data_IF_119326392769
#
_entry.id   IF_119326392769
#
_cell.length_a   1.000
_cell.length_b   1.000
_cell.length_c   1.000
_cell.angle_alpha   90.00
_cell.angle_beta   90.00
_cell.angle_gamma   90.00
#
_symmetry.space_group_name_H-M   'P 1'
#
loop_
_entity.id
_entity.type
_entity.pdbx_description
1 polymer ?
#
# COMPACT_ATOMS: atom_id res chain seq x y z
N UNK A 1 -19.75 12.03 2.35
CA UNK A 1 -20.18 13.53 2.19
C UNK A 1 -20.55 14.43 3.37
N UNK A 2 -21.63 14.16 3.63
CA UNK A 2 -22.29 15.39 5.28
C UNK A 2 -21.53 15.24 6.31
N UNK A 3 -20.33 14.00 6.59
CA UNK A 3 -19.68 13.92 7.79
C UNK A 3 -17.91 14.90 7.75
N UNK A 4 -17.86 13.87 6.48
CA UNK A 4 -16.60 15.24 5.63
C UNK A 4 -16.44 16.27 5.92
N UNK A 5 -17.24 17.12 5.38
CA UNK A 5 -17.80 18.26 5.30
C UNK A 5 -17.94 19.12 6.98
N UNK A 6 -19.27 18.53 7.30
CA UNK A 6 -19.22 18.99 8.84
C UNK A 6 -17.91 19.24 9.45
N UNK A 7 -16.63 18.16 9.54
CA UNK A 7 -15.93 17.80 10.01
C UNK A 7 -15.31 18.62 9.92
N UNK A 8 -14.50 18.96 8.30
CA UNK A 8 -14.09 19.88 7.78
C UNK A 8 -14.56 21.35 8.45
N UNK A 9 -15.73 21.66 8.28
CA UNK A 9 -16.35 23.15 8.92
C UNK A 9 -15.87 23.32 10.13
N UNK A 10 -16.33 22.17 10.92
CA UNK A 10 -16.01 21.92 12.81
C UNK A 10 -14.48 22.40 12.86
N UNK A 11 -13.64 22.28 12.27
CA UNK A 11 -12.26 22.53 11.76
C UNK A 11 -11.62 23.51 11.59
N UNK A 12 -12.21 24.08 11.05
CA UNK A 12 -12.08 25.25 10.28
C UNK A 12 -12.49 26.25 11.51
N UNK A 13 -13.66 26.73 11.63
CA UNK A 13 -14.55 27.17 12.51
C UNK A 13 -13.47 27.13 13.93
N UNK A 14 -13.14 26.11 14.68
CA UNK A 14 -12.53 25.96 15.83
C UNK A 14 -10.89 26.28 15.48
N UNK A 15 -10.36 26.48 14.33
CA UNK A 15 -9.53 27.33 14.34
C UNK A 15 -9.55 29.05 14.31
N UNK A 16 -10.64 29.89 13.52
CA UNK A 16 -11.41 31.07 14.05
C UNK A 16 -11.53 31.03 15.56
N UNK A 17 -11.77 30.33 15.80
CA UNK A 17 -12.40 31.06 17.54
C UNK A 17 -11.04 30.62 18.58
N UNK A 18 -10.25 29.78 18.00
CA UNK A 18 -8.51 29.96 18.76
C UNK A 18 -7.82 30.91 18.78
N UNK A 19 -8.14 31.59 17.31
CA UNK A 19 -7.91 33.06 16.71
C UNK A 19 -8.25 34.02 16.96
N UNK A 20 -9.77 34.03 17.62
CA UNK A 20 -10.37 35.65 18.33
C UNK A 20 -11.29 35.56 17.16
N UNK A 21 -11.26 35.05 15.81
CA UNK A 21 -12.27 36.07 14.51
C UNK A 21 -13.14 35.89 14.64
N UNK A 22 -13.83 34.64 15.56
CA UNK A 22 -15.41 34.30 15.64
C UNK A 22 -15.16 34.14 17.44
N UNK A 23 -16.76 34.80 17.91
CA UNK A 23 -16.71 34.35 19.46
C UNK A 23 -17.32 32.46 19.59
N UNK A 24 -17.39 31.92 18.08
CA UNK A 24 -18.07 30.77 18.43
C UNK A 24 -18.29 29.69 17.27
N UNK A 25 -18.00 28.60 17.67
CA UNK A 25 -17.76 27.62 16.65
C UNK A 25 -19.67 26.66 16.67
N UNK A 26 -20.21 26.91 15.78
CA UNK A 26 -21.40 26.94 15.41
C UNK A 26 -21.79 25.19 15.07
N UNK A 27 -20.98 24.72 14.15
CA UNK A 27 -21.50 23.15 14.29
C UNK A 27 -20.60 22.23 15.13
N UNK A 28 -20.03 22.81 16.21
CA UNK A 28 -20.31 21.74 17.41
C UNK A 28 -21.91 21.66 18.06
N UNK A 29 -22.75 22.46 18.00
CA UNK A 29 -24.08 22.79 18.14
C UNK A 29 -24.59 21.70 17.53
N UNK A 30 -24.33 21.12 16.31
CA UNK A 30 -25.57 20.38 15.16
C UNK A 30 -24.75 18.90 14.99
N UNK A 31 -25.66 18.23 16.09
CA UNK A 31 -25.97 16.51 15.53
C UNK A 31 -25.94 15.83 14.00
N UNK A 32 -24.44 15.60 14.33
CA UNK A 32 -24.91 15.19 12.54
C UNK A 32 -24.86 13.25 13.14
N UNK A 33 -26.11 12.61 12.19
CA UNK A 33 -26.19 11.17 13.00
C UNK A 33 -24.83 10.47 12.12
N UNK A 34 -24.87 9.30 12.99
CA UNK A 34 -22.97 8.35 13.18
C UNK A 34 -23.44 7.92 11.74
N UNK A 35 -22.56 7.48 11.01
CA UNK A 35 -23.04 6.66 9.67
C UNK A 35 -22.99 4.98 10.51
N UNK A 36 -24.03 4.28 9.89
CA UNK A 36 -23.94 2.44 10.29
C UNK A 36 -23.27 2.30 9.30
N UNK A 37 -21.97 1.68 9.86
CA UNK A 37 -20.93 1.23 9.11
C UNK A 37 -21.77 -0.07 8.74
N UNK A 38 -21.67 -0.88 8.06
CA UNK A 38 -21.45 -2.61 8.16
C UNK A 38 -20.33 -2.92 8.15
N UNK A 39 -20.32 -3.90 9.78
CA UNK A 39 -18.93 -4.07 10.33
C UNK A 39 -18.79 -4.98 9.07
N UNK A 40 -17.77 -4.61 8.69
CA UNK A 40 -17.08 -5.93 7.71
C UNK A 40 -16.51 -7.36 8.08
N UNK A 41 -17.21 -8.21 8.02
CA UNK A 41 -16.84 -9.50 8.47
C UNK A 41 -15.82 -10.20 7.88
N UNK A 42 -14.59 -10.32 8.30
CA UNK A 42 -13.31 -10.76 7.61
C UNK A 42 -13.86 -11.62 6.99
N UNK A 43 -12.21 -12.39 6.21
CA UNK A 43 -12.77 -14.04 5.63
C UNK A 43 -12.62 -14.73 7.07
N UNK A 44 -13.59 -16.01 7.07
CA UNK A 44 -13.03 -17.01 7.83
C UNK A 44 -12.01 -18.10 7.24
N UNK A 45 -11.30 -18.52 8.20
CA UNK A 45 -10.25 -19.39 7.56
C UNK A 45 -10.37 -20.25 6.67
N UNK A 46 -11.72 -20.99 6.19
CA UNK A 46 -12.30 -21.93 5.60
C UNK A 46 -12.62 -20.86 3.86
N UNK A 47 -12.85 -19.69 4.51
CA UNK A 47 -13.02 -18.60 3.21
C UNK A 47 -11.56 -18.61 2.95
N UNK A 48 -10.90 -17.93 3.64
CA UNK A 48 -9.23 -17.66 2.93
C UNK A 48 -8.71 -18.68 1.86
N UNK A 49 -8.73 -20.14 2.69
CA UNK A 49 -8.43 -21.02 2.11
C UNK A 49 -8.78 -21.13 0.50
N UNK A 50 -10.36 -21.33 0.49
CA UNK A 50 -10.83 -21.39 -0.86
C UNK A 50 -10.05 -20.05 -1.71
N UNK A 51 -10.49 -18.99 -1.18
CA UNK A 51 -9.93 -17.97 -1.90
C UNK A 51 -8.46 -18.05 -2.54
N UNK A 52 -7.17 -19.07 -1.70
CA UNK A 52 -6.40 -19.16 -2.34
C UNK A 52 -5.99 -20.11 -2.97
N UNK A 53 -7.04 -20.88 -2.90
CA UNK A 53 -7.25 -21.78 -3.60
C UNK A 53 -7.82 -21.77 -5.05
N UNK A 54 -8.46 -20.99 -5.02
CA UNK A 54 -9.30 -20.34 -6.60
C UNK A 54 -8.07 -19.53 -7.29
N UNK A 55 -7.02 -18.77 -6.24
CA UNK A 55 -6.14 -17.82 -6.94
C UNK A 55 -5.08 -18.85 -7.26
N UNK A 56 -4.68 -20.04 -6.94
CA UNK A 56 -3.50 -20.85 -7.54
C UNK A 56 -3.14 -20.39 -8.49
N UNK A 57 -3.32 -20.49 -9.91
CA UNK A 57 -3.29 -20.83 -10.83
C UNK A 57 -3.16 -19.16 -11.68
N UNK A 58 -3.79 -18.36 -10.71
CA UNK A 58 -4.15 -16.90 -11.28
C UNK A 58 -2.35 -15.91 -10.48
N UNK A 59 -1.86 -14.92 -11.39
CA UNK A 59 -1.07 -14.01 -11.78
C UNK A 59 -0.75 -13.93 -10.10
N UNK A 60 -1.57 -13.10 -9.34
CA UNK A 60 -1.73 -12.30 -8.56
C UNK A 60 -1.81 -13.52 -7.45
N UNK A 61 -1.62 -14.72 -7.51
CA UNK A 61 -2.20 -16.03 -6.67
C UNK A 61 -0.27 -15.20 -5.05
N UNK A 62 0.78 -14.90 -5.10
CA UNK A 62 1.73 -14.46 -4.59
C UNK A 62 0.93 -13.37 -3.32
N UNK A 63 0.53 -12.23 -4.78
CA UNK A 63 0.07 -11.21 -3.47
C UNK A 63 -1.64 -11.34 -2.51
N UNK A 64 -2.16 -12.68 -2.84
CA UNK A 64 -3.16 -12.81 -1.85
C UNK A 64 -2.73 -13.81 -1.01
N UNK A 65 -1.66 -14.57 -1.22
CA UNK A 65 -0.97 -15.28 -0.19
C UNK A 65 -0.67 -14.18 0.79
N UNK A 66 0.64 -12.96 0.34
CA UNK A 66 0.94 -12.01 1.72
C UNK A 66 -0.23 -11.08 1.91
N UNK A 67 -1.24 -11.08 0.84
CA UNK A 67 -2.67 -10.39 1.47
C UNK A 67 -2.92 -11.18 2.97
N UNK A 68 -3.29 -11.94 2.91
CA UNK A 68 -3.61 -13.16 3.79
C UNK A 68 -2.47 -13.79 5.12
N UNK A 69 -1.60 -13.51 4.85
CA UNK A 69 -0.64 -13.97 5.68
C UNK A 69 -0.22 -12.74 6.68
N UNK A 70 -0.21 -11.69 5.73
CA UNK A 70 0.69 -11.02 6.60
C UNK A 70 0.29 -9.42 6.39
N UNK A 71 -1.13 -9.18 6.04
CA UNK A 71 -2.30 -8.07 6.38
C UNK A 71 -1.93 -6.23 5.61
N UNK A 72 -0.97 -6.85 4.69
CA UNK A 72 -0.58 -6.06 3.95
C UNK A 72 -1.49 -5.10 3.46
N UNK A 73 -1.54 -3.59 3.42
CA UNK A 73 -2.63 -3.02 2.65
C UNK A 73 -2.38 -3.20 0.95
N UNK A 74 -3.65 -3.18 0.00
CA UNK A 74 -3.44 -3.04 -1.03
C UNK A 74 -2.00 -2.20 -1.97
N UNK A 75 -2.01 -0.98 -1.11
CA UNK A 75 -1.11 -0.62 -1.37
C UNK A 75 0.55 -0.62 -1.40
N UNK A 76 0.45 -1.62 -0.10
CA UNK A 76 1.83 -2.48 0.43
C UNK A 76 2.25 -2.79 -0.60
N UNK A 77 1.44 -3.41 -1.07
CA UNK A 77 1.63 -4.84 -1.81
C UNK A 77 1.47 -4.68 -3.45
N UNK A 78 1.22 -3.50 -3.48
CA UNK A 78 1.59 -2.42 -4.94
C UNK A 78 2.40 -2.21 -5.23
N UNK A 79 3.51 -1.41 -4.22
CA UNK A 79 4.47 -1.23 -3.77
C UNK A 79 6.17 -1.98 -3.52
N UNK A 80 5.56 -3.03 -3.17
CA UNK A 80 6.53 -4.13 -2.75
C UNK A 80 7.29 -4.46 -4.32
N UNK A 81 8.97 -4.06 -3.83
CA UNK A 81 10.06 -4.79 -5.09
C UNK A 81 10.53 -5.60 -4.84
N UNK A 82 11.34 -6.63 -5.69
CA UNK A 82 12.42 -7.69 -5.36
C UNK A 82 13.55 -7.53 -4.24
N UNK A 83 14.07 -6.20 -4.17
CA UNK A 83 14.96 -5.94 -3.66
C UNK A 83 14.52 -5.44 -1.77
N UNK A 84 13.81 -5.43 -1.70
CA UNK A 84 12.46 -5.65 -0.14
C UNK A 84 12.69 -6.64 -0.08
N UNK A 85 13.13 -7.71 -0.35
CA UNK A 85 12.55 -9.25 -0.44
C UNK A 85 13.71 -10.22 -0.03
N UNK A 86 13.78 -10.20 0.85
CA UNK A 86 14.85 -11.36 1.42
C UNK A 86 14.14 -12.89 1.94
N UNK A 87 14.33 -13.51 0.62
CA UNK A 87 13.80 -15.01 0.02
C UNK A 87 14.78 -16.10 1.36
N UNK A 88 15.89 -15.82 1.60
CA UNK A 88 16.84 -16.87 2.28
C UNK A 88 16.87 -15.97 3.86
N UNK A 89 16.79 -14.84 4.08
CA UNK A 89 16.67 -14.34 5.51
C UNK A 89 15.51 -14.29 5.85
N UNK A 90 14.17 -15.06 5.08
CA UNK A 90 12.76 -14.76 5.68
C UNK A 90 12.47 -13.37 6.24
N UNK A 91 12.76 -12.43 5.35
CA UNK A 91 12.43 -11.10 5.91
C UNK A 91 11.41 -10.41 4.86
N UNK A 92 10.49 -9.65 4.86
CA UNK A 92 10.08 -8.93 4.28
C UNK A 92 10.17 -7.08 4.37
N UNK A 93 10.95 -6.07 3.48
CA UNK A 93 10.63 -4.69 3.85
C UNK A 93 9.43 -3.89 3.57
N UNK A 94 8.42 -3.38 4.16
CA UNK A 94 7.55 -2.57 3.63
C UNK A 94 7.79 -1.51 3.26
N UNK A 95 8.63 -0.68 2.39
CA UNK A 95 9.38 0.98 2.34
C UNK A 95 8.72 1.60 1.88
N UNK A 96 7.40 1.45 0.75
CA UNK A 96 6.77 1.69 -0.06
C UNK A 96 4.73 1.68 -0.28
N UNK A 97 4.56 2.57 -0.56
CA UNK A 97 2.94 1.91 -1.44
C UNK A 97 2.56 2.72 -2.28
N UNK A 98 1.97 1.99 -3.62
CA UNK A 98 1.76 2.98 -4.08
C UNK A 98 0.06 3.41 -3.91
N UNK A 99 -0.29 4.42 -4.04
CA UNK A 99 -1.39 5.45 -4.00
C UNK A 99 -1.76 5.92 -5.58
N UNK A 100 -3.00 6.54 -5.55
CA UNK A 100 -3.76 7.21 -6.71
C UNK A 100 -3.96 8.70 -6.13
N UNK A 101 -2.85 9.80 -6.73
CA UNK A 101 -2.54 10.88 -6.01
C UNK A 101 -2.99 11.34 -7.26
N UNK A 102 -4.19 13.04 -7.23
CA UNK A 102 -4.43 13.62 -8.58
C UNK A 102 -4.71 12.74 -9.80
N UNK A 103 -5.26 11.58 -9.48
CA UNK A 103 -5.76 10.81 -10.68
C UNK A 103 -4.20 10.17 -11.27
N UNK A 104 -3.09 10.33 -10.89
CA UNK A 104 -2.09 9.27 -11.29
C UNK A 104 -1.82 8.72 -10.01
N UNK A 105 -1.31 7.81 -10.56
CA UNK A 105 -0.29 6.59 -9.81
C UNK A 105 0.86 6.98 -9.12
N UNK A 106 1.50 7.08 -8.03
CA UNK A 106 2.36 7.67 -7.72
C UNK A 106 2.91 6.45 -6.51
N UNK A 107 4.50 6.18 -6.23
CA UNK A 107 5.19 5.46 -5.23
C UNK A 107 5.39 6.44 -4.31
N UNK A 108 4.81 6.66 -3.01
CA UNK A 108 4.94 6.74 -1.47
C UNK A 108 5.37 6.88 -0.65
N UNK A 109 6.85 6.84 -0.34
CA UNK A 109 6.91 6.30 0.97
C UNK A 109 6.25 6.42 2.22
N UNK A 110 5.97 5.77 2.90
CA UNK A 110 5.59 6.29 4.58
C UNK A 110 5.67 6.98 4.30
N UNK A 111 4.79 8.01 5.29
CA UNK A 111 4.77 9.59 6.07
C UNK A 111 5.64 9.56 7.19
N UNK A 112 6.25 8.60 8.04
CA UNK A 112 6.66 8.48 8.64
C UNK A 112 7.76 7.56 8.74
N UNK A 113 8.68 7.81 9.54
CA UNK A 113 10.05 6.59 9.03
C UNK A 113 9.58 5.23 10.14
N UNK A 114 8.32 5.92 11.12
CA UNK A 114 7.89 4.33 11.53
C UNK A 114 7.19 3.57 11.31
N UNK A 115 6.81 3.68 10.29
CA UNK A 115 5.68 3.05 9.00
C UNK A 115 6.42 2.14 8.05
N UNK A 116 7.68 2.26 7.61
CA UNK A 116 8.68 1.73 7.35
C UNK A 116 8.80 -0.01 8.57
N UNK A 117 8.52 -0.64 7.80
CA UNK A 117 9.09 -1.81 8.56
C UNK A 117 8.87 -3.58 8.29
N UNK A 118 10.18 -4.15 8.86
CA UNK A 118 10.13 -5.06 8.46
C UNK A 118 8.78 -6.23 8.89
N UNK A 119 8.81 -7.36 8.47
CA UNK A 119 7.93 -8.48 8.85
C UNK A 119 8.46 -9.90 8.34
N UNK A 120 8.37 -10.77 9.17
CA UNK A 120 8.70 -12.21 9.05
C UNK A 120 8.21 -12.36 7.89
N UNK A 121 8.66 -13.79 6.77
CA UNK A 121 8.07 -14.11 5.79
C UNK A 121 7.70 -15.44 6.81
N UNK A 122 6.68 -16.10 6.39
CA UNK A 122 6.14 -17.57 6.85
C UNK A 122 7.08 -18.03 5.37
N UNK A 123 7.12 -19.82 5.73
CA UNK A 123 7.15 -20.39 4.54
C UNK A 123 6.55 -20.24 3.28
N UNK A 124 5.13 -20.45 3.86
CA UNK A 124 4.21 -20.21 2.66
C UNK A 124 4.34 -19.27 1.80
N UNK A 125 4.37 -17.92 2.67
CA UNK A 125 4.99 -16.27 1.88
C UNK A 125 5.68 -16.60 0.96
N UNK A 126 7.22 -17.30 1.37
CA UNK A 126 8.59 -17.95 0.56
C UNK A 126 8.19 -18.59 -0.66
N UNK A 127 7.46 -20.27 -0.63
CA UNK A 127 7.65 -20.45 -1.20
C UNK A 127 6.75 -19.74 -2.29
N UNK A 128 5.30 -19.14 -2.55
CA UNK A 128 4.47 -17.95 -3.23
C UNK A 128 5.32 -17.56 -3.79
N UNK A 129 6.40 -16.82 -3.54
CA UNK A 129 7.51 -15.64 -3.82
C UNK A 129 8.27 -15.96 -4.87
N UNK A 130 8.94 -17.35 -4.46
CA UNK A 130 9.55 -17.90 -5.29
C UNK A 130 8.93 -18.41 -6.68
N UNK A 131 7.59 -19.60 -6.84
CA UNK A 131 6.99 -19.36 -7.51
C UNK A 131 6.43 -18.27 -8.42
N UNK A 132 6.51 -17.34 -7.87
CA UNK A 132 5.98 -15.54 -8.73
C UNK A 132 7.09 -15.79 -9.34
N UNK A 133 8.34 -15.37 -9.04
CA UNK A 133 9.89 -15.16 -9.47
C UNK A 133 9.60 -15.96 -10.58
N UNK A 134 9.29 -17.13 -10.56
CA UNK A 134 9.61 -18.34 -11.77
C UNK A 134 8.86 -18.08 -12.77
N UNK A 135 7.29 -17.13 -12.78
CA UNK A 135 6.86 -17.04 -12.93
C UNK A 135 6.85 -15.92 -14.27
N UNK A 136 7.46 -14.87 -13.71
CA UNK A 136 7.64 -13.68 -13.62
C UNK A 136 9.10 -13.97 -15.15
N UNK A 137 9.72 -14.41 -14.54
CA UNK A 137 11.12 -14.53 -15.28
C UNK A 137 10.70 -15.74 -16.60
N UNK A 138 9.88 -16.74 -16.53
CA UNK A 138 9.23 -17.48 -17.93
C UNK A 138 8.59 -16.73 -18.73
N UNK A 139 7.45 -15.76 -18.25
CA UNK A 139 6.73 -14.50 -18.88
C UNK A 139 8.03 -13.53 -19.66
N UNK A 140 8.90 -13.24 -19.25
CA UNK A 140 9.93 -12.50 -19.99
C UNK A 140 9.96 -12.63 -21.22
N UNK A 141 9.67 -12.37 -22.30
CA UNK A 141 9.69 -12.27 -23.55
C UNK A 141 10.62 -11.24 -24.10
N UNK A 142 11.14 -11.20 -25.35
CA UNK A 142 11.98 -10.32 -25.93
C UNK A 142 11.92 -8.75 -25.98
N UNK A 143 10.74 -8.25 -26.09
CA UNK A 143 10.03 -7.03 -25.67
C UNK A 143 10.70 -6.19 -24.46
N UNK A 144 10.84 -6.87 -23.30
CA UNK A 144 11.33 -6.63 -21.62
C UNK A 144 12.48 -6.79 -21.12
N UNK A 145 13.82 -6.48 -22.32
CA UNK A 145 15.02 -6.30 -21.68
C UNK A 145 15.14 -5.52 -20.26
N UNK A 146 14.37 -4.43 -20.56
CA UNK A 146 14.52 -3.12 -19.51
C UNK A 146 14.24 -3.46 -18.22
N UNK A 147 13.74 -5.37 -17.64
CA UNK A 147 13.36 -5.78 -16.19
C UNK A 147 14.44 -5.07 -15.33
N UNK A 148 14.94 -3.88 -15.15
CA UNK A 148 15.69 -4.05 -13.92
C UNK A 148 15.00 -4.06 -12.52
N UNK A 149 15.42 -4.72 -11.37
CA UNK A 149 15.25 -5.52 -10.47
C UNK A 149 14.48 -3.93 -9.12
N UNK A 150 14.48 -2.80 -9.76
CA UNK A 150 13.82 -2.06 -9.25
C UNK A 150 12.12 -2.20 -9.39
N UNK A 151 11.65 -2.72 -10.28
CA UNK A 151 10.30 -2.76 -10.52
C UNK A 151 9.40 -3.24 -9.60
N UNK A 152 7.69 -3.20 -9.34
CA UNK A 152 7.16 -3.91 -8.32
C UNK A 152 6.68 -5.02 -8.76
N UNK A 153 6.34 -6.35 -7.63
CA UNK A 153 5.90 -7.58 -7.97
C UNK A 153 5.08 -7.67 -8.95
N UNK A 154 4.37 -6.79 -9.19
CA UNK A 154 2.97 -6.77 -9.93
C UNK A 154 3.27 -6.79 -11.53
N UNK A 155 4.07 -6.26 -11.93
CA UNK A 155 5.04 -6.11 -13.50
C UNK A 155 4.25 -5.01 -14.01
N UNK A 156 4.66 -4.57 -14.91
CA UNK A 156 5.40 -2.67 -15.59
C UNK A 156 3.79 -2.64 -16.55
N UNK A 157 3.19 -1.61 -16.29
CA UNK A 157 2.68 -0.80 -16.91
C UNK A 157 3.75 0.67 -17.37
N UNK A 158 4.62 0.99 -18.43
CA UNK A 158 5.38 1.80 -18.21
C UNK A 158 4.71 3.80 -17.97
N UNK A 159 3.62 3.58 -17.32
CA UNK A 159 2.69 5.00 -17.23
C UNK A 159 2.57 5.14 -15.77
N UNK A 160 3.83 4.46 -14.53
CA UNK A 160 3.91 4.67 -13.71
C UNK A 160 5.21 5.85 -13.13
N UNK A 161 5.45 7.13 -12.96
CA UNK A 161 5.87 7.71 -13.01
C UNK A 161 6.90 7.59 -11.44
N UNK A 162 8.06 7.24 -11.43
CA UNK A 162 8.93 6.62 -10.58
C UNK A 162 9.66 8.28 -10.28
N UNK A 163 9.61 8.60 -8.53
CA UNK A 163 10.16 9.54 -8.17
C UNK A 163 11.63 9.72 -8.51
N UNK A 164 11.89 10.69 -9.35
CA UNK A 164 13.35 10.66 -9.38
C UNK A 164 14.23 10.57 -8.70
N UNK A 165 15.26 9.84 -8.20
CA UNK A 165 16.42 9.76 -7.29
C UNK A 165 17.46 11.00 -7.56
N UNK A 166 17.06 11.94 -6.98
CA UNK A 166 18.17 13.18 -6.98
C UNK A 166 18.39 12.26 -6.09
N UNK A 167 20.04 11.71 -5.55
CA UNK A 167 20.81 11.53 -4.71
C UNK A 167 21.60 12.70 -4.89
N UNK A 168 21.47 13.46 -3.43
CA UNK A 168 22.45 14.94 -2.84
C UNK A 168 23.26 14.04 -3.01
N UNK A 169 24.40 13.63 -3.69
CA UNK A 169 25.74 13.66 -2.99
C UNK A 169 26.60 14.67 -2.42
N UNK A 170 26.14 14.55 -1.27
CA UNK A 170 26.82 15.86 -0.43
C UNK A 170 28.81 15.41 -0.42
N UNK A 171 28.97 15.57 -1.20
CA UNK A 171 30.62 16.30 -1.11
C UNK A 171 31.36 17.44 -0.36
N UNK A 172 31.41 17.26 0.97
CA UNK A 172 31.82 18.34 1.91
C UNK A 172 33.60 17.80 1.93
N UNK A 173 34.23 18.65 1.14
CA UNK A 173 35.81 19.18 1.44
C UNK A 173 36.06 19.76 3.19
#
# INVERSE_FOLDING_TARGET
MVQSVHAVLRKALECAVREEIIARNAPKLVKVPVPKYKVNRGLTVSQARAVLKAARSHRLYALCVLAVCLGLRRGELLGLRWEDVDLDGEKLEVVQTLQRVASRLQFVRPKTADSARTVPLPSICVEALREHRKRQFAERSDRWQEWDLQLPLTSPSPQLHTPSHTRSVATNT
#
